data_IF_430686321749
#
_entry.id   IF_430686321749
#
_cell.length_a   1.000
_cell.length_b   1.000
_cell.length_c   1.000
_cell.angle_alpha   90.00
_cell.angle_beta   90.00
_cell.angle_gamma   90.00
#
_symmetry.space_group_name_H-M   'P 1'
#
loop_
_entity.id
_entity.type
_entity.pdbx_description
1 polymer ?
#
# COMPACT_ATOMS: atom_id res chain seq x y z
N UNK A 1 -19.01 51.34 14.54
CA UNK A 1 -17.37 50.66 13.81
C UNK A 1 -17.27 49.53 13.91
N UNK A 2 -17.71 48.53 13.21
CA UNK A 2 -18.14 46.82 13.06
C UNK A 2 -16.72 46.45 12.34
N UNK A 3 -15.97 45.83 13.06
CA UNK A 3 -14.75 44.95 12.64
C UNK A 3 -15.12 43.98 11.37
N UNK A 4 -14.70 43.60 10.45
CA UNK A 4 -15.29 42.55 9.52
C UNK A 4 -15.36 40.84 9.34
N UNK A 5 -15.40 40.37 9.40
CA UNK A 5 -15.49 39.02 9.45
C UNK A 5 -13.68 38.24 8.42
N UNK A 6 -12.70 38.18 9.26
CA UNK A 6 -11.60 37.53 8.42
C UNK A 6 -12.07 36.58 7.62
N UNK A 7 -11.29 36.43 6.53
CA UNK A 7 -11.68 35.31 5.48
C UNK A 7 -10.85 34.71 5.95
N UNK A 8 -11.03 33.23 5.95
CA UNK A 8 -9.91 32.26 6.57
C UNK A 8 -9.38 31.60 4.93
N UNK A 9 -8.20 32.28 4.68
CA UNK A 9 -7.38 31.80 3.51
C UNK A 9 -7.43 30.23 3.81
N UNK A 10 -7.88 29.70 2.49
CA UNK A 10 -7.71 28.38 2.13
C UNK A 10 -6.43 28.27 2.60
N UNK A 11 -5.84 26.92 3.01
CA UNK A 11 -5.01 26.56 3.65
C UNK A 11 -4.36 25.52 2.30
N UNK A 12 -2.80 25.42 2.31
CA UNK A 12 -1.93 25.41 0.85
C UNK A 12 -2.30 23.85 0.79
N UNK A 13 -2.79 23.04 -0.68
CA UNK A 13 -3.16 21.96 -0.26
C UNK A 13 -2.24 20.81 0.33
N UNK A 14 -2.61 19.94 1.29
CA UNK A 14 -2.58 18.90 1.95
C UNK A 14 -2.34 17.86 0.69
N UNK A 15 -1.12 17.48 0.93
CA UNK A 15 -0.03 16.64 0.01
C UNK A 15 -0.91 15.27 0.18
N UNK A 16 -1.76 14.26 -0.57
CA UNK A 16 -2.43 13.58 -0.39
C UNK A 16 -1.60 12.57 -0.36
N UNK A 17 -1.16 11.54 0.15
CA UNK A 17 0.12 10.64 0.72
C UNK A 17 -1.11 9.28 0.14
N UNK A 18 -0.42 8.79 -0.90
CA UNK A 18 -1.68 6.98 -1.57
C UNK A 18 -1.11 6.56 -0.03
N UNK A 19 -0.45 5.75 0.24
CA UNK A 19 -0.39 4.97 1.25
C UNK A 19 -0.79 5.13 2.75
N UNK A 20 -0.41 6.67 3.46
CA UNK A 20 -1.40 7.07 4.09
C UNK A 20 -3.01 7.04 3.88
N UNK A 21 -3.22 7.28 2.74
CA UNK A 21 -4.64 7.28 2.73
C UNK A 21 -5.26 5.92 2.65
N UNK A 22 -4.70 4.91 1.80
CA UNK A 22 -5.35 3.43 1.73
C UNK A 22 -5.08 2.07 3.01
N UNK A 23 -3.96 3.00 3.87
CA UNK A 23 -3.93 2.73 5.61
C UNK A 23 -5.09 2.85 5.98
N UNK A 24 -5.75 4.44 5.62
CA UNK A 24 -7.13 4.46 6.73
C UNK A 24 -8.59 4.11 5.86
N UNK A 25 -8.38 4.09 4.54
CA UNK A 25 -9.43 3.51 4.12
C UNK A 25 -10.21 2.15 4.01
N UNK A 26 -10.74 1.78 4.72
CA UNK A 26 -11.52 0.34 4.89
C UNK A 26 -12.29 0.10 3.15
N UNK A 27 -11.94 -0.61 2.77
CA UNK A 27 -12.56 -1.37 1.35
C UNK A 27 -14.16 -1.62 1.51
N UNK A 28 -14.80 -2.26 2.45
CA UNK A 28 -15.83 -2.59 2.85
C UNK A 28 -16.74 -1.55 2.94
N UNK A 29 -16.45 -0.46 3.41
CA UNK A 29 -16.98 0.78 3.80
C UNK A 29 -17.01 1.74 2.60
N UNK A 30 -15.74 1.45 2.13
CA UNK A 30 -15.99 1.97 0.77
C UNK A 30 -16.70 1.48 -0.34
N UNK A 31 -16.88 0.40 -0.06
CA UNK A 31 -17.45 -0.21 -1.26
C UNK A 31 -19.14 -0.32 -0.63
N UNK A 32 -19.59 -0.40 0.45
CA UNK A 32 -20.97 0.22 0.44
C UNK A 32 -21.51 1.47 0.19
N UNK A 33 -20.28 2.31 0.37
CA UNK A 33 -20.70 3.52 0.36
C UNK A 33 -21.12 3.81 -1.09
N UNK A 34 -20.03 3.38 -1.84
CA UNK A 34 -20.15 3.69 -3.35
C UNK A 34 -21.21 2.61 -4.38
N UNK A 35 -21.26 1.62 -4.13
CA UNK A 35 -22.10 0.32 -4.71
C UNK A 35 -23.07 0.07 -3.83
N UNK A 36 -23.38 0.54 -3.23
CA UNK A 36 -24.76 0.21 -1.97
C UNK A 36 -24.20 -0.93 -1.21
N UNK A 37 -25.44 -1.51 -0.68
CA UNK A 37 -24.72 -2.55 0.38
C UNK A 37 -24.43 -3.76 0.06
N UNK A 38 -23.49 -4.22 0.46
CA UNK A 38 -23.09 -6.02 0.55
C UNK A 38 -24.49 -7.05 0.28
N UNK A 39 -24.57 -7.91 -0.33
CA UNK A 39 -25.51 -9.03 -0.52
C UNK A 39 -24.21 -10.19 -0.46
N UNK A 40 -25.38 -10.89 0.53
CA UNK A 40 -24.78 -11.99 1.47
C UNK A 40 -24.62 -12.92 0.72
N UNK A 41 -23.84 -14.04 0.15
CA UNK A 41 -24.01 -15.18 -0.10
C UNK A 41 -22.70 -16.03 0.99
N UNK A 42 -23.99 -17.03 1.97
CA UNK A 42 -23.14 -17.52 3.22
C UNK A 42 -22.00 -16.34 4.02
N UNK A 43 -20.95 -16.94 3.90
CA UNK A 43 -19.97 -15.84 4.88
C UNK A 43 -19.26 -15.30 4.07
N UNK A 44 -19.85 -14.89 2.81
CA UNK A 44 -18.65 -14.04 1.73
C UNK A 44 -19.51 -12.77 1.10
N UNK A 45 -19.62 -11.81 1.45
CA UNK A 45 -19.89 -10.57 0.88
C UNK A 45 -19.82 -10.00 -0.12
N UNK A 46 -20.67 -9.63 -1.09
CA UNK A 46 -20.30 -9.22 -2.25
C UNK A 46 -21.03 -7.66 -2.81
N UNK A 47 -20.59 -7.79 -3.64
CA UNK A 47 -20.62 -6.02 -4.32
C UNK A 47 -21.20 -6.22 -5.67
N UNK A 48 -22.22 -5.23 -6.17
CA UNK A 48 -21.91 -5.09 -7.93
C UNK A 48 -20.66 -5.19 -8.55
N UNK A 49 -19.85 -5.62 -9.60
CA UNK A 49 -18.92 -4.93 -10.10
C UNK A 49 -18.96 -3.62 -10.81
N UNK A 50 -17.92 -2.61 -10.68
CA UNK A 50 -18.42 -1.54 -11.17
C UNK A 50 -17.77 -0.84 -12.51
N UNK A 51 -16.70 -2.11 -13.25
CA UNK A 51 -16.42 -1.91 -14.05
C UNK A 51 -17.16 -1.85 -15.79
N UNK A 52 -16.83 -0.84 -16.19
CA UNK A 52 -17.77 0.06 -17.24
C UNK A 52 -18.05 -0.63 -18.25
N UNK A 53 -17.28 -1.88 -18.71
CA UNK A 53 -17.71 -2.60 -19.50
C UNK A 53 -18.07 -3.94 -19.08
N UNK A 54 -18.30 -4.43 -17.43
CA UNK A 54 -19.03 -5.30 -17.38
C UNK A 54 -20.19 -6.35 -18.12
N UNK A 55 -19.68 -7.45 -18.67
CA UNK A 55 -21.01 -8.13 -19.52
C UNK A 55 -22.07 -7.89 -18.25
N UNK A 56 -23.41 -7.58 -18.99
CA UNK A 56 -24.84 -7.51 -18.26
C UNK A 56 -25.44 -8.94 -17.98
N UNK A 57 -25.73 -9.52 -16.94
CA UNK A 57 -25.95 -8.51 -15.55
C UNK A 57 -24.57 -8.84 -14.91
N UNK A 58 -24.38 -7.55 -14.14
CA UNK A 58 -23.29 -7.42 -13.00
C UNK A 58 -23.36 -8.65 -11.90
N UNK A 59 -24.02 -9.80 -12.24
CA UNK A 59 -24.03 -10.68 -11.18
C UNK A 59 -23.71 -12.07 -11.88
N UNK A 60 -23.25 -13.22 -11.11
CA UNK A 60 -23.23 -14.06 -11.53
C UNK A 60 -24.19 -15.49 -12.27
N UNK A 61 -24.14 -16.49 -12.41
CA UNK A 61 -25.52 -17.36 -13.17
C UNK A 61 -26.51 -17.26 -12.15
N UNK A 62 -26.35 -17.10 -10.76
CA UNK A 62 -26.78 -17.15 -9.85
C UNK A 62 -27.51 -16.04 -9.45
N UNK A 63 -27.77 -15.33 -10.11
CA UNK A 63 -28.39 -13.76 -9.88
C UNK A 63 -27.32 -13.16 -8.56
N UNK A 64 -26.26 -13.18 -8.32
CA UNK A 64 -25.40 -12.91 -7.16
C UNK A 64 -24.41 -12.14 -7.57
N UNK A 65 -23.73 -10.47 -6.89
CA UNK A 65 -23.38 -9.88 -7.52
C UNK A 65 -21.84 -10.42 -7.41
N UNK A 66 -21.18 -9.82 -8.34
CA UNK A 66 -19.58 -10.34 -8.73
C UNK A 66 -18.28 -10.10 -8.57
N UNK A 67 -18.65 -8.37 -7.67
CA UNK A 67 -17.33 -8.13 -6.64
C UNK A 67 -17.24 -8.58 -5.32
N UNK A 68 -15.68 -9.31 -5.21
CA UNK A 68 -15.44 -10.02 -3.98
C UNK A 68 -14.47 -9.35 -3.38
N UNK A 69 -14.43 -8.71 -2.17
CA UNK A 69 -12.81 -8.37 -1.25
C UNK A 69 -12.29 -9.44 -1.40
N UNK A 70 -11.09 -9.38 -1.81
CA UNK A 70 -9.60 -10.63 -1.40
C UNK A 70 -8.78 -10.70 -1.23
N UNK A 71 -8.44 -10.79 0.04
CA UNK A 71 -7.03 -10.75 1.02
C UNK A 71 -7.64 -9.48 1.66
N UNK A 72 -6.60 -8.54 1.90
CA UNK A 72 -6.60 -7.43 3.65
C UNK A 72 -7.20 -6.50 3.00
N UNK A 73 -7.08 -5.69 1.78
CA UNK A 73 -7.83 -4.36 1.24
C UNK A 73 -7.77 -4.50 -0.46
N UNK A 74 -8.08 -5.48 -1.33
CA UNK A 74 -8.18 -5.80 -2.44
C UNK A 74 -9.35 -6.43 -2.95
N UNK A 75 -10.20 -6.16 -3.87
CA UNK A 75 -11.43 -6.56 -4.49
C UNK A 75 -10.81 -7.10 -6.03
N UNK A 76 -11.66 -8.37 -6.31
CA UNK A 76 -11.40 -9.00 -7.73
C UNK A 76 -13.15 -9.12 -8.28
N UNK A 77 -13.32 -9.14 -9.41
CA UNK A 77 -14.26 -9.58 -10.05
C UNK A 77 -14.68 -10.65 -10.13
N UNK A 78 -15.27 -12.02 -9.86
CA UNK A 78 -15.75 -13.25 -9.90
C UNK A 78 -16.99 -13.42 -11.46
N UNK A 79 -16.91 -12.96 -12.43
CA UNK A 79 -17.22 -12.81 -13.29
C UNK A 79 -16.69 -13.70 -14.39
N UNK A 80 -17.04 -14.47 -14.99
CA UNK A 80 -16.48 -14.95 -16.04
C UNK A 80 -16.27 -14.12 -17.39
N UNK A 81 -14.89 -13.63 -17.84
CA UNK A 81 -14.45 -13.16 -18.73
C UNK A 81 -14.22 -11.10 -18.21
N UNK A 82 -14.37 -11.03 -17.27
CA UNK A 82 -14.18 -9.72 -16.47
C UNK A 82 -13.38 -10.08 -15.72
N UNK A 83 -11.82 -8.83 -15.97
CA UNK A 83 -10.32 -9.01 -15.06
C UNK A 83 -10.35 -8.18 -14.17
N UNK A 84 -11.54 -7.50 -13.81
CA UNK A 84 -11.26 -6.34 -12.82
C UNK A 84 -10.59 -6.31 -11.57
N UNK A 85 -9.90 -5.57 -11.00
CA UNK A 85 -9.81 -5.84 -9.54
C UNK A 85 -8.75 -4.72 -9.12
N UNK A 86 -8.43 -4.65 -8.03
CA UNK A 86 -7.65 -3.30 -6.97
C UNK A 86 -7.88 -3.13 -6.11
N UNK A 87 -7.31 -2.07 -5.27
CA UNK A 87 -7.48 -1.69 -4.05
C UNK A 87 -8.88 -0.45 -4.02
N UNK A 88 -8.85 0.24 -2.78
CA UNK A 88 -9.85 1.40 -2.42
C UNK A 88 -9.79 2.48 -3.84
N UNK A 89 -9.21 2.74 -4.08
CA UNK A 89 -8.50 3.43 -5.23
C UNK A 89 -9.06 2.96 -6.23
N UNK A 90 -8.56 2.14 -7.28
CA UNK A 90 -9.21 1.34 -8.39
C UNK A 90 -10.85 1.16 -8.22
N UNK A 91 -11.37 1.03 -7.13
CA UNK A 91 -13.22 1.06 -6.99
C UNK A 91 -13.57 2.15 -6.74
N UNK A 92 -13.13 3.32 -6.65
CA UNK A 92 -13.26 4.67 -6.67
C UNK A 92 -13.05 4.91 -8.42
N UNK A 93 -12.28 4.58 -9.24
CA UNK A 93 -11.85 5.32 -10.30
C UNK A 93 -12.94 4.35 -11.44
N UNK A 94 -12.96 2.60 -11.14
CA UNK A 94 -13.91 1.99 -11.81
C UNK A 94 -15.07 2.71 -11.81
N UNK A 95 -16.16 2.96 -10.43
CA UNK A 95 -17.28 3.70 -10.47
C UNK A 95 -17.64 4.82 -10.61
N UNK A 96 -16.65 5.66 -10.96
CA UNK A 96 -16.87 6.92 -11.13
C UNK A 96 -16.34 7.56 -12.08
N UNK A 97 -15.71 6.74 -13.09
CA UNK A 97 -14.57 6.89 -13.96
C UNK A 97 -13.64 8.62 -13.41
N UNK A 98 -13.53 8.61 -12.37
CA UNK A 98 -12.58 9.58 -11.74
C UNK A 98 -10.99 9.45 -11.86
N UNK A 99 -10.29 10.77 -12.20
CA UNK A 99 -8.83 10.62 -12.30
C UNK A 99 -8.42 10.11 -10.36
N UNK A 100 -7.08 9.74 -10.62
CA UNK A 100 -6.20 9.23 -9.75
C UNK A 100 -6.52 10.05 -8.48
N UNK A 101 -6.21 11.50 -8.73
CA UNK A 101 -5.98 12.75 -7.78
C UNK A 101 -7.44 12.63 -7.07
N UNK A 102 -8.28 12.53 -7.85
CA UNK A 102 -10.04 12.94 -7.13
C UNK A 102 -10.45 11.53 -6.39
N UNK A 103 -9.49 10.04 -6.83
CA UNK A 103 -9.91 9.15 -6.19
C UNK A 103 -9.42 9.17 -4.58
N UNK A 104 -8.57 9.83 -4.41
CA UNK A 104 -7.46 10.02 -3.58
C UNK A 104 -8.26 11.42 -2.68
N UNK A 105 -8.71 11.80 -3.34
CA UNK A 105 -9.81 12.81 -2.56
C UNK A 105 -11.07 12.43 -1.97
N UNK A 106 -11.87 11.50 -2.19
CA UNK A 106 -12.90 10.81 -2.34
C UNK A 106 -12.36 10.07 -1.10
N UNK A 107 -11.30 9.11 -1.30
CA UNK A 107 -10.75 8.15 -0.14
C UNK A 107 -10.70 9.13 1.26
N UNK A 108 -9.93 9.74 0.87
CA UNK A 108 -9.18 11.05 2.27
C UNK A 108 -10.83 11.33 2.36
N UNK A 109 -12.01 11.79 1.96
CA UNK A 109 -13.00 12.38 2.93
C UNK A 109 -13.85 10.82 3.28
N UNK A 110 -13.66 9.66 2.79
CA UNK A 110 -14.22 8.35 3.35
C UNK A 110 -13.53 8.39 4.48
N UNK A 111 -12.46 7.87 4.72
CA UNK A 111 -11.50 8.24 5.85
C UNK A 111 -11.54 9.05 7.22
N UNK A 112 -12.23 10.80 6.44
CA UNK A 112 -12.22 11.46 7.51
C UNK A 112 -13.99 11.06 8.00
N UNK A 113 -15.09 10.31 7.63
CA UNK A 113 -16.10 10.44 7.64
C UNK A 113 -16.40 9.54 8.88
N UNK A 114 -15.55 8.42 8.85
CA UNK A 114 -15.26 7.30 9.83
C UNK A 114 -14.70 7.78 11.51
N UNK A 115 -13.76 9.09 11.04
CA UNK A 115 -13.32 9.46 12.30
C UNK A 115 -14.54 10.09 13.39
N UNK A 116 -15.27 9.21 14.31
CA UNK A 116 -16.00 9.52 15.58
C UNK A 116 -15.27 9.14 16.13
N UNK A 117 -14.17 7.99 16.87
CA UNK A 117 -13.60 8.18 17.66
C UNK A 117 -12.13 8.20 18.12
N UNK A 118 -11.53 8.99 17.75
CA UNK A 118 -9.95 9.14 17.96
C UNK A 118 -9.87 10.58 17.91
N UNK A 119 -8.87 11.13 19.14
CA UNK A 119 -8.25 12.24 19.11
C UNK A 119 -7.45 12.63 17.55
N UNK A 120 -7.45 14.31 17.24
CA UNK A 120 -7.04 14.10 15.94
C UNK A 120 -5.25 15.03 16.94
N UNK A 121 -4.05 14.13 16.24
CA UNK A 121 -2.54 14.65 16.34
C UNK A 121 -2.10 15.50 15.69
N UNK A 122 -1.70 16.65 15.83
CA UNK A 122 -1.29 17.46 15.20
C UNK A 122 0.35 17.25 14.34
N UNK A 123 -0.20 17.68 13.26
CA UNK A 123 1.06 17.81 12.31
C UNK A 123 2.80 16.92 12.37
N UNK A 124 3.01 17.98 13.40
CA UNK A 124 4.44 17.43 13.96
C UNK A 124 4.59 16.00 15.28
N UNK A 125 3.39 16.33 15.79
CA UNK A 125 2.88 14.98 16.16
C UNK A 125 3.30 13.79 15.32
N UNK A 126 2.68 13.76 14.08
CA UNK A 126 2.38 12.79 12.87
C UNK A 126 3.84 12.06 12.68
N UNK A 127 4.61 13.44 12.57
CA UNK A 127 6.37 12.90 11.95
C UNK A 127 7.23 12.63 13.20
N UNK A 128 6.89 12.61 14.71
CA UNK A 128 7.29 12.48 15.84
C UNK A 128 7.02 10.70 15.88
N UNK A 129 5.70 10.51 16.13
CA UNK A 129 5.09 9.42 16.13
C UNK A 129 5.59 8.21 15.04
N UNK A 130 5.54 8.46 13.90
CA UNK A 130 6.26 7.99 12.84
C UNK A 130 7.75 7.37 12.65
N UNK A 131 8.55 8.18 13.37
CA UNK A 131 9.77 8.36 13.96
C UNK A 131 9.94 7.24 15.10
N UNK A 132 8.83 7.33 15.98
CA UNK A 132 8.91 6.51 17.15
C UNK A 132 8.58 5.46 16.87
N UNK A 133 7.65 4.81 15.88
CA UNK A 133 7.27 3.91 15.31
C UNK A 133 8.10 2.77 14.61
N UNK A 134 8.91 3.66 13.72
CA UNK A 134 10.01 2.98 12.81
C UNK A 134 11.45 2.73 13.67
N UNK A 135 11.54 3.36 14.74
CA UNK A 135 12.45 3.11 15.92
C UNK A 135 12.05 2.08 16.90
N UNK A 136 10.60 1.90 17.52
CA UNK A 136 10.38 0.80 17.51
C UNK A 136 10.52 -0.34 17.15
N UNK A 137 9.84 -1.07 15.68
CA UNK A 137 10.56 -1.49 14.88
C UNK A 137 11.71 -1.92 14.93
N UNK A 138 12.16 -1.22 14.86
CA UNK A 138 13.87 -1.65 14.28
C UNK A 138 14.57 -2.17 15.86
N UNK A 139 13.82 -1.85 16.73
CA UNK A 139 14.27 -2.26 18.44
C UNK A 139 14.08 -3.97 18.36
N UNK A 140 13.00 -4.20 17.75
CA UNK A 140 12.16 -5.39 17.93
C UNK A 140 12.97 -6.79 16.94
N UNK A 141 13.51 -7.37 17.35
CA UNK A 141 14.24 -8.64 16.54
C UNK A 141 12.80 -9.45 16.42
N UNK A 142 12.66 -9.82 15.47
CA UNK A 142 11.22 -9.93 14.63
C UNK A 142 11.19 -11.75 15.08
N UNK A 143 12.69 -12.34 14.93
CA UNK A 143 13.07 -13.71 14.61
C UNK A 143 12.77 -14.34 16.56
N UNK A 144 12.88 -13.41 17.37
CA UNK A 144 12.96 -13.45 19.13
C UNK A 144 11.41 -13.88 19.33
N UNK A 145 10.85 -12.54 18.42
CA UNK A 145 9.43 -12.05 18.61
C UNK A 145 8.25 -13.15 18.06
N UNK A 146 8.71 -13.97 16.99
CA UNK A 146 8.00 -15.04 16.77
C UNK A 146 8.12 -16.39 17.36
N UNK A 147 9.29 -16.60 17.59
CA UNK A 147 9.88 -17.74 18.89
C UNK A 147 8.96 -17.50 20.19
N UNK A 148 8.53 -16.21 20.52
CA UNK A 148 8.12 -15.78 22.15
C UNK A 148 6.50 -16.02 21.69
N UNK A 149 6.08 -15.99 20.47
CA UNK A 149 4.77 -15.53 20.07
C UNK A 149 4.21 -16.86 19.69
N UNK A 150 4.93 -17.95 18.63
CA UNK A 150 4.28 -18.74 17.71
C UNK A 150 5.39 -20.19 18.37
N UNK A 151 6.00 -20.18 19.26
CA UNK A 151 6.91 -21.53 19.32
C UNK A 151 8.00 -20.88 18.64
N UNK A 152 9.35 -22.34 18.75
CA UNK A 152 10.34 -22.39 18.71
C UNK A 152 10.53 -22.64 16.78
N UNK A 153 10.81 -21.86 16.05
CA UNK A 153 10.72 -21.97 14.51
C UNK A 153 11.86 -23.21 14.02
N UNK A 154 10.80 -24.11 13.37
CA UNK A 154 11.68 -24.98 12.67
C UNK A 154 12.95 -24.80 11.41
N UNK A 155 14.08 -25.24 11.56
CA UNK A 155 14.73 -25.26 10.75
C UNK A 155 15.81 -24.47 10.93
N UNK A 156 17.33 -24.30 10.63
CA UNK A 156 18.58 -23.14 10.60
C UNK A 156 18.72 -21.75 9.94
N UNK A 157 18.67 -20.42 10.05
CA UNK A 157 19.38 -19.68 8.97
C UNK A 157 18.34 -18.86 8.59
N UNK A 158 18.62 -18.71 7.33
CA UNK A 158 17.24 -18.54 6.24
C UNK A 158 16.33 -19.44 5.42
N UNK A 159 16.47 -20.71 6.05
CA UNK A 159 15.84 -21.46 5.79
C UNK A 159 14.89 -21.83 7.23
N UNK A 160 14.80 -20.85 8.39
CA UNK A 160 14.26 -21.34 9.53
C UNK A 160 12.70 -20.81 9.51
N UNK A 161 11.78 -21.21 9.85
CA UNK A 161 10.44 -20.75 9.63
C UNK A 161 9.11 -21.40 10.52
N UNK A 162 8.12 -20.58 10.89
CA UNK A 162 7.09 -20.40 12.32
C UNK A 162 5.91 -21.04 11.26
N UNK A 163 4.86 -21.47 12.25
CA UNK A 163 3.51 -21.50 12.08
C UNK A 163 2.96 -20.58 11.55
N UNK A 164 1.77 -19.74 10.77
CA UNK A 164 1.25 -19.03 10.40
C UNK A 164 0.19 -18.79 11.14
N UNK A 165 0.29 -17.44 12.04
CA UNK A 165 -1.25 -16.71 12.86
C UNK A 165 -2.17 -16.53 12.59
N UNK A 166 -2.07 -16.22 11.08
CA UNK A 166 -3.29 -16.19 10.13
C UNK A 166 -4.27 -16.95 10.32
N UNK A 167 -5.70 -16.66 11.05
CA UNK A 167 -6.71 -17.59 10.76
C UNK A 167 -7.30 -18.44 9.85
N UNK A 168 -7.74 -17.43 8.74
CA UNK A 168 -8.09 -18.29 7.94
C UNK A 168 -6.64 -18.81 7.01
N UNK A 169 -5.67 -19.20 7.27
CA UNK A 169 -4.61 -20.40 6.72
C UNK A 169 -5.14 -21.38 6.90
N UNK A 170 -5.15 -22.45 5.40
CA UNK A 170 -5.66 -23.54 5.35
C UNK A 170 -4.91 -24.65 6.66
N UNK A 171 -5.03 -26.19 7.21
CA UNK A 171 -4.04 -26.87 7.95
C UNK A 171 -3.07 -26.66 7.62
N UNK A 172 -2.17 -26.74 8.62
CA UNK A 172 -0.98 -26.57 9.08
C UNK A 172 -0.40 -28.01 9.16
N UNK A 173 0.39 -28.73 8.56
CA UNK A 173 0.93 -29.77 8.89
C UNK A 173 2.17 -29.84 10.04
N UNK A 174 2.77 -28.95 10.19
CA UNK A 174 3.89 -28.20 10.79
C UNK A 174 5.19 -28.60 10.11
N UNK A 175 5.35 -29.83 9.66
CA UNK A 175 6.64 -30.12 8.49
C UNK A 175 7.31 -29.19 8.04
N UNK A 176 6.56 -28.25 7.40
CA UNK A 176 7.43 -27.24 6.50
C UNK A 176 6.96 -25.91 6.83
N UNK A 177 7.06 -25.37 8.09
CA UNK A 177 6.52 -24.37 8.34
C UNK A 177 6.85 -22.98 7.35
N UNK A 178 5.15 -22.10 7.21
CA UNK A 178 5.48 -21.42 5.78
C UNK A 178 5.60 -20.19 6.13
N UNK A 179 5.65 -19.63 7.19
CA UNK A 179 6.38 -18.22 8.02
C UNK A 179 7.54 -18.12 7.69
N UNK A 180 8.43 -17.24 6.83
CA UNK A 180 9.49 -16.98 7.12
C UNK A 180 9.69 -15.66 7.30
N UNK A 181 10.86 -14.92 7.88
CA UNK A 181 11.51 -13.70 8.29
C UNK A 181 12.65 -13.34 7.55
N UNK A 182 12.56 -11.99 6.83
CA UNK A 182 13.43 -11.28 6.14
C UNK A 182 13.73 -9.85 6.24
N UNK A 183 15.23 -9.21 6.00
CA UNK A 183 15.99 -8.31 6.75
C UNK A 183 15.19 -7.37 5.19
N UNK A 184 14.86 -5.99 5.08
CA UNK A 184 14.42 -5.19 4.04
C UNK A 184 16.06 -4.68 4.32
N UNK A 185 16.21 -4.07 2.91
CA UNK A 185 17.28 -2.95 2.77
C UNK A 185 17.31 -1.88 3.43
N UNK A 186 16.15 -1.47 4.35
CA UNK A 186 15.90 -0.51 4.58
C UNK A 186 15.84 -1.03 6.46
N UNK A 187 16.67 -2.29 6.28
CA UNK A 187 17.17 -2.65 7.68
C UNK A 187 15.85 -3.46 8.73
N UNK A 188 14.71 -2.79 8.40
CA UNK A 188 13.44 -3.48 9.10
C UNK A 188 13.37 -5.15 8.76
N UNK A 189 13.18 -6.10 9.88
CA UNK A 189 12.56 -7.04 9.63
C UNK A 189 11.04 -7.27 9.44
N UNK A 190 10.87 -8.26 8.30
CA UNK A 190 9.50 -8.13 7.82
C UNK A 190 9.25 -9.67 8.24
N UNK A 191 7.98 -10.48 7.83
CA UNK A 191 7.30 -12.35 8.40
C UNK A 191 6.47 -11.89 6.70
N UNK A 192 7.04 -13.08 5.86
CA UNK A 192 5.86 -13.71 4.93
C UNK A 192 5.39 -15.23 5.00
N UNK A 193 4.39 -15.56 5.06
CA UNK A 193 3.85 -16.70 5.08
C UNK A 193 3.59 -17.07 3.35
N UNK A 194 4.25 -17.56 3.36
CA UNK A 194 4.27 -18.36 1.53
C UNK A 194 2.98 -19.33 1.35
N UNK A 195 2.01 -20.05 2.51
CA UNK A 195 0.94 -20.62 2.34
C UNK A 195 -0.29 -20.05 1.84
N UNK A 196 -0.20 -18.77 2.73
CA UNK A 196 -1.95 -18.15 2.64
C UNK A 196 -1.02 -16.51 2.28
N UNK A 197 -0.41 -16.19 2.11
CA UNK A 197 0.16 -14.89 1.36
C UNK A 197 -0.19 -13.65 2.69
N UNK A 198 -0.16 -14.05 3.68
CA UNK A 198 -0.37 -12.89 5.36
C UNK A 198 0.80 -12.35 5.20
N UNK A 199 1.76 -11.48 5.24
CA UNK A 199 2.52 -10.86 5.58
C UNK A 199 2.94 -9.47 6.78
N UNK A 200 3.75 -8.85 6.79
CA UNK A 200 3.76 -7.92 8.08
C UNK A 200 5.12 -7.35 8.84
N UNK A 201 5.29 -6.77 9.93
CA UNK A 201 6.45 -6.49 11.11
C UNK A 201 5.71 -6.86 11.85
N UNK A 202 6.65 -6.42 13.15
CA UNK A 202 6.58 -6.51 14.40
C UNK A 202 5.11 -6.37 15.53
N UNK A 203 4.23 -5.37 14.47
CA UNK A 203 3.24 -4.88 15.24
C UNK A 203 2.10 -6.04 14.62
N UNK A 204 2.09 -6.16 13.27
CA UNK A 204 1.16 -7.13 12.72
C UNK A 204 1.14 -8.48 13.29
N UNK A 205 2.97 -8.91 13.64
CA UNK A 205 2.46 -9.96 14.13
C UNK A 205 1.98 -10.13 15.25
N UNK A 206 1.96 -9.24 16.05
CA UNK A 206 1.49 -8.98 17.54
C UNK A 206 -0.28 -9.25 17.53
N UNK A 207 -0.37 -8.29 16.96
CA UNK A 207 -1.80 -8.50 16.47
C UNK A 207 -2.45 -9.17 15.70
N UNK A 208 -2.39 -10.13 15.16
CA UNK A 208 -2.76 -11.36 14.56
C UNK A 208 -2.70 -12.83 15.66
N UNK A 209 -1.48 -12.70 16.40
CA UNK A 209 -1.03 -13.67 17.71
C UNK A 209 -2.39 -13.41 18.78
N UNK A 210 -2.07 -12.29 18.91
CA UNK A 210 -2.80 -11.54 20.28
C UNK A 210 -3.95 -11.27 19.94
N UNK A 211 -4.55 -10.96 18.91
CA UNK A 211 -5.87 -10.27 18.69
C UNK A 211 -5.94 -9.46 19.49
N UNK A 212 -5.23 -8.21 19.38
CA UNK A 212 -4.78 -7.07 19.63
C UNK A 212 -5.01 -6.34 18.79
N UNK A 213 -5.64 -4.89 19.30
CA UNK A 213 -5.54 -3.31 18.32
C UNK A 213 -4.15 -3.25 18.16
N UNK A 214 -3.96 -2.58 16.88
CA UNK A 214 -2.62 -2.17 17.20
C UNK A 214 -1.72 -0.67 18.47
N UNK A 215 -2.68 -0.03 18.91
CA UNK A 215 -2.27 0.23 19.90
C UNK A 215 -2.18 -0.58 21.36
N UNK A 216 -2.34 -1.66 21.65
CA UNK A 216 -2.09 -2.54 22.16
C UNK A 216 -0.87 -3.40 21.92
N UNK A 217 -0.85 -3.71 20.67
CA UNK A 217 0.42 -4.20 19.87
C UNK A 217 1.71 -3.73 20.16
N UNK A 218 1.58 -2.13 19.72
CA UNK A 218 2.70 -1.24 20.22
C UNK A 218 2.79 -1.18 21.84
N UNK A 219 1.98 -1.32 22.52
CA UNK A 219 2.08 -0.99 24.56
C UNK A 219 2.89 -2.53 24.27
N UNK A 220 2.50 -3.64 24.13
CA UNK A 220 2.70 -4.90 24.01
C UNK A 220 4.55 -4.97 23.57
N UNK A 221 5.02 -4.17 22.19
CA UNK A 221 6.40 -4.42 22.04
C UNK A 221 7.44 -2.91 22.65
N UNK A 222 6.48 -2.08 22.99
CA UNK A 222 7.49 -0.91 24.16
C UNK A 222 7.83 -1.68 25.45
N UNK A 223 6.51 -2.20 26.32
CA UNK A 223 7.15 -3.14 27.09
C UNK A 223 8.12 -4.09 27.03
N UNK A 224 8.21 -4.84 25.92
CA UNK A 224 9.02 -6.20 25.24
C UNK A 224 10.57 -5.63 25.63
N UNK A 225 10.79 -4.67 24.96
CA UNK A 225 12.00 -3.83 24.64
C UNK A 225 12.33 -3.02 25.71
N UNK A 226 12.10 -2.62 26.93
CA UNK A 226 12.01 -1.67 28.12
C UNK A 226 11.50 -0.42 27.44
N UNK A 227 11.13 0.79 27.56
CA UNK A 227 10.86 2.14 27.85
C UNK A 227 12.28 2.76 28.16
N UNK A 228 13.35 2.33 27.56
CA UNK A 228 14.55 3.11 28.02
C UNK A 228 14.55 4.06 26.56
N UNK A 229 14.57 5.60 27.10
CA UNK A 229 15.02 6.41 26.46
C UNK A 229 16.10 6.40 25.94
N UNK A 230 16.59 6.17 23.89
CA UNK A 230 17.38 5.87 23.29
C UNK A 230 18.00 7.29 23.53
N UNK A 231 18.98 7.65 23.57
CA UNK A 231 19.97 8.79 22.92
C UNK A 231 19.79 8.51 21.50
N UNK A 232 19.79 9.70 20.69
CA UNK A 232 19.91 9.89 19.26
C UNK A 232 20.21 8.46 18.57
N UNK A 233 20.01 7.78 17.89
CA UNK A 233 21.14 6.96 17.77
C UNK A 233 22.52 7.50 16.85
N UNK A 234 23.34 7.38 17.21
CA UNK A 234 24.76 7.85 16.77
C UNK A 234 24.23 7.88 15.10
N UNK A 235 24.42 9.03 14.82
CA UNK A 235 23.73 9.27 13.12
C UNK A 235 24.85 8.77 12.60
N UNK A 236 24.68 7.47 12.23
CA UNK A 236 24.90 6.44 11.06
C UNK A 236 25.71 7.45 10.00
N UNK A 237 27.07 7.23 9.65
CA UNK A 237 27.65 8.08 8.50
C UNK A 237 27.09 7.63 7.35
N UNK A 238 26.38 8.63 7.05
CA UNK A 238 26.08 8.62 5.59
C UNK A 238 26.62 8.00 5.07
N UNK A 239 26.44 7.25 4.59
CA UNK A 239 27.30 5.79 3.66
C UNK A 239 27.80 7.10 2.65
N UNK A 240 29.14 7.84 2.05
CA UNK A 240 29.49 8.53 0.77
C UNK A 240 28.62 8.43 -0.15
N UNK A 241 27.52 9.15 -0.32
CA UNK A 241 26.27 9.07 -1.61
C UNK A 241 27.31 8.12 -3.21
N UNK A 242 26.47 7.04 -3.49
CA UNK A 242 27.70 6.34 -4.02
C UNK A 242 28.31 7.30 -5.37
N UNK A 243 29.03 7.31 -5.43
CA UNK A 243 29.77 8.53 -6.25
C UNK A 243 28.92 8.44 -7.53
N UNK A 244 28.01 9.61 -8.06
CA UNK A 244 27.09 9.38 -9.04
C UNK A 244 28.71 9.01 -10.30
N UNK A 245 28.18 7.53 -10.31
CA UNK A 245 29.29 7.31 -11.89
C UNK A 245 28.69 8.48 -13.08
N UNK A 246 29.36 9.24 -13.81
CA UNK A 246 28.94 9.90 -14.57
C UNK A 246 28.70 9.18 -15.88
N UNK A 247 27.27 9.04 -16.06
CA UNK A 247 27.29 8.02 -17.21
C UNK A 247 28.58 8.34 -18.21
N UNK A 248 28.16 7.15 -18.98
CA UNK A 248 29.29 7.09 -19.73
C UNK A 248 28.66 7.98 -21.41
N UNK A 249 29.78 9.00 -21.76
CA UNK A 249 29.09 9.47 -23.08
C UNK A 249 28.34 8.61 -24.21
N UNK A 250 28.43 7.67 -24.41
CA UNK A 250 28.01 6.32 -25.33
C UNK A 250 26.52 6.24 -24.81
N UNK A 251 26.21 6.40 -23.37
CA UNK A 251 24.85 6.23 -22.63
C UNK A 251 24.80 7.42 -22.99
N UNK A 252 25.09 8.62 -22.61
CA UNK A 252 24.27 9.70 -23.24
C UNK A 252 23.89 10.43 -24.55
N UNK A 253 24.62 9.61 -25.03
CA UNK A 253 24.18 9.90 -27.22
C UNK A 253 23.07 8.95 -27.34
N UNK A 254 22.92 7.74 -26.59
CA UNK A 254 22.11 6.82 -26.81
C UNK A 254 20.37 7.41 -25.94
N UNK A 255 20.36 8.06 -24.96
CA UNK A 255 19.58 8.75 -24.52
C UNK A 255 18.93 9.68 -25.63
N UNK A 256 19.81 10.68 -25.99
CA UNK A 256 19.73 11.60 -26.70
C UNK A 256 19.23 11.20 -27.98
N UNK A 257 19.70 9.72 -29.02
CA UNK A 257 18.98 9.54 -29.53
C UNK A 257 17.65 8.75 -29.56
N UNK A 258 16.66 8.49 -28.30
CA UNK A 258 15.62 8.05 -28.01
C UNK A 258 15.05 8.99 -27.68
N UNK A 259 15.20 10.21 -27.17
CA UNK A 259 14.59 11.33 -27.42
C UNK A 259 14.28 11.65 -28.59
N UNK A 260 14.99 11.84 -29.51
CA UNK A 260 14.94 12.14 -30.60
C UNK A 260 13.77 11.27 -31.48
N UNK A 261 13.78 10.33 -31.21
CA UNK A 261 13.12 9.00 -31.89
C UNK A 261 11.60 9.55 -31.12
N UNK A 262 11.71 9.64 -29.79
CA UNK A 262 10.29 10.03 -29.38
C UNK A 262 9.63 11.09 -29.89
N UNK A 263 10.58 12.26 -30.65
CA UNK A 263 9.57 13.17 -30.92
C UNK A 263 9.62 13.32 -32.75
N UNK A 264 9.73 12.21 -33.11
CA UNK A 264 9.50 11.85 -34.89
C UNK A 264 8.78 10.92 -35.37
N UNK A 265 8.41 10.72 -36.68
CA UNK A 265 7.72 9.91 -37.04
C UNK A 265 7.00 8.89 -35.98
N UNK A 266 8.72 8.17 -36.34
CA UNK A 266 9.05 6.50 -35.09
C UNK A 266 8.23 6.54 -33.91
N UNK A 267 8.50 7.42 -33.09
CA UNK A 267 8.07 7.25 -32.17
C UNK A 267 6.58 7.93 -31.79
N UNK A 268 5.72 8.24 -32.74
CA UNK A 268 4.47 8.22 -32.59
C UNK A 268 3.55 7.83 -31.62
N UNK A 269 3.33 6.19 -31.73
CA UNK A 269 3.02 5.27 -30.94
C UNK A 269 3.34 5.36 -29.75
N UNK A 270 4.47 5.70 -29.36
CA UNK A 270 5.00 5.78 -27.45
C UNK A 270 4.95 6.90 -27.17
N UNK A 271 4.87 8.22 -27.95
CA UNK A 271 4.30 9.35 -27.61
C UNK A 271 3.25 9.58 -27.15
N UNK A 272 2.00 8.77 -28.07
CA UNK A 272 0.67 8.76 -28.11
C UNK A 272 0.37 8.52 -27.08
N UNK A 273 0.62 6.97 -26.05
CA UNK A 273 0.77 6.27 -25.47
C UNK A 273 0.95 6.99 -24.21
N UNK A 274 2.30 8.25 -23.86
CA UNK A 274 3.15 8.49 -22.48
C UNK A 274 1.93 10.00 -22.70
N UNK A 275 1.56 10.48 -23.80
CA UNK A 275 0.63 11.23 -23.57
C UNK A 275 -0.58 11.51 -23.34
N UNK A 276 -1.47 10.53 -24.22
CA UNK A 276 -2.82 10.43 -24.31
C UNK A 276 -3.31 9.45 -23.09
N UNK A 277 -2.16 8.82 -23.16
CA UNK A 277 -3.07 6.92 -22.13
C UNK A 277 -2.44 7.37 -20.83
N UNK A 278 -1.35 7.97 -20.80
CA UNK A 278 -0.69 8.07 -19.31
C UNK A 278 -0.70 9.38 -18.91
N UNK A 279 -1.10 10.85 -19.86
CA UNK A 279 -1.46 12.02 -19.19
C UNK A 279 0.08 12.72 -19.41
N UNK A 280 0.95 12.13 -19.20
CA UNK A 280 2.30 13.01 -19.10
C UNK A 280 2.03 14.20 -19.98
N UNK A 281 2.26 15.38 -19.77
CA UNK A 281 2.73 16.50 -20.66
C UNK A 281 4.21 16.25 -21.10
N UNK A 282 4.49 16.84 -22.67
CA UNK A 282 5.68 17.15 -23.59
C UNK A 282 6.21 17.16 -22.37
N UNK A 283 6.54 19.04 -21.64
CA UNK A 283 7.26 19.63 -21.11
C UNK A 283 7.98 18.50 -19.70
N UNK A 284 6.77 17.31 -19.18
CA UNK A 284 7.65 16.74 -18.14
C UNK A 284 8.34 15.40 -19.23
N UNK A 285 7.98 15.21 -20.07
CA UNK A 285 8.90 13.82 -20.94
C UNK A 285 10.02 14.80 -21.67
N UNK A 286 10.12 15.93 -21.71
CA UNK A 286 11.38 16.70 -22.10
C UNK A 286 12.72 16.90 -20.92
N UNK A 287 11.73 17.78 -19.77
CA UNK A 287 12.59 17.89 -18.45
C UNK A 287 13.57 16.39 -18.19
N UNK A 288 12.82 15.42 -17.99
CA UNK A 288 13.22 14.38 -18.06
C UNK A 288 14.03 13.30 -18.73
N UNK A 289 14.41 14.13 -19.88
CA UNK A 289 15.05 13.64 -20.98
C UNK A 289 14.19 11.93 -21.59
N UNK A 290 12.71 11.66 -21.64
CA UNK A 290 12.27 10.40 -21.98
C UNK A 290 12.32 10.21 -23.61
N UNK A 291 12.85 9.04 -23.70
CA UNK A 291 13.21 8.81 -24.99
C UNK A 291 12.44 7.51 -25.67
N UNK A 292 12.55 7.30 -26.63
CA UNK A 292 11.47 5.84 -27.52
C UNK A 292 12.94 5.27 -28.14
N UNK A 293 13.00 4.00 -27.78
CA UNK A 293 13.83 2.82 -28.45
C UNK A 293 12.32 1.45 -29.01
N UNK A 294 12.38 1.58 -30.58
CA UNK A 294 11.90 0.98 -31.31
C UNK A 294 12.33 -0.73 -31.14
N UNK A 295 13.74 -1.02 -30.56
CA UNK A 295 14.49 -2.05 -30.53
C UNK A 295 14.99 -2.23 -32.09
N UNK A 296 15.70 -3.19 -31.97
CA UNK A 296 16.48 -3.68 -33.46
C UNK A 296 15.46 -4.01 -34.41
#
# INVERSE_FOLDING_TARGET
MAVPPTTAAASPGRRLDRDQILARAELRAVADSLLGPAARQGRQLRWPCPHPEHPAPASDRSGQPTLKITGPQTWKCQAEGCDAWGSAIDLVMHTQGRSFREALRILDEHAGAFRTRQPRPTSQGGRVQRLDLARLKARVDLVELADRLLGPGKGRGRGRGWPCPHPQHPAQTGRTPPLKIKRGSDGLQRWKCFGCGARGDAIDLVELTLQRDTGEAIRYLRDLVGDRAVAPPPRRPVPPAPRRAKPSPVLGGYVDQCQKLLWSDTGAVGRDYLMKRRGLSAQILRANRVGYDPGP
#
